data_IF_669802693999
#
_entry.id   IF_669802693999
#
_cell.length_a   1.000
_cell.length_b   1.000
_cell.length_c   1.000
_cell.angle_alpha   90.00
_cell.angle_beta   90.00
_cell.angle_gamma   90.00
#
_symmetry.space_group_name_H-M   'P 1'
#
loop_
_entity.id
_entity.type
_entity.pdbx_description
1 polymer ?
#
# COMPACT_ATOMS: atom_id res chain seq x y z
N UNK A 1 -32.71 13.53 -32.58
CA UNK A 1 -31.14 14.23 -32.75
C UNK A 1 -30.46 14.00 -31.22
N UNK A 2 -29.06 12.50 -31.66
CA UNK A 2 -28.75 12.68 -30.15
C UNK A 2 -27.11 13.54 -30.53
N UNK A 3 -26.87 14.66 -28.86
CA UNK A 3 -26.24 15.47 -28.66
C UNK A 3 -24.56 14.93 -29.20
N UNK A 4 -23.69 15.21 -29.03
CA UNK A 4 -22.47 14.85 -28.92
C UNK A 4 -21.97 13.88 -27.56
N UNK A 5 -21.30 12.62 -27.72
CA UNK A 5 -21.14 12.00 -26.60
C UNK A 5 -19.45 13.10 -25.86
N UNK A 6 -19.76 13.40 -24.88
CA UNK A 6 -18.34 13.71 -24.15
C UNK A 6 -17.24 12.91 -24.20
N UNK A 7 -16.04 13.39 -24.08
CA UNK A 7 -14.88 12.02 -24.42
C UNK A 7 -14.97 11.55 -22.92
N UNK A 8 -15.14 10.40 -23.48
CA UNK A 8 -14.07 9.05 -22.05
C UNK A 8 -13.03 9.36 -21.80
N UNK A 9 -13.27 9.86 -20.17
CA UNK A 9 -12.30 10.05 -19.36
C UNK A 9 -11.00 8.87 -19.49
N UNK A 10 -9.62 9.73 -19.82
CA UNK A 10 -8.26 8.89 -20.27
C UNK A 10 -8.04 8.63 -18.81
N UNK A 11 -7.84 7.47 -18.20
CA UNK A 11 -7.23 6.91 -17.31
C UNK A 11 -6.08 7.80 -16.56
N UNK A 12 -5.96 8.58 -15.83
CA UNK A 12 -5.16 9.73 -14.84
C UNK A 12 -3.83 8.50 -14.39
N UNK A 13 -2.72 8.82 -15.15
CA UNK A 13 -1.76 7.84 -14.16
C UNK A 13 -1.24 8.19 -12.90
N UNK A 14 -1.66 7.46 -12.18
CA UNK A 14 -1.07 7.35 -10.89
C UNK A 14 0.19 6.46 -10.88
N UNK A 15 1.45 6.90 -11.32
CA UNK A 15 2.50 6.73 -10.08
C UNK A 15 2.47 6.55 -8.62
N UNK A 16 2.70 5.19 -8.27
CA UNK A 16 2.29 5.50 -6.88
C UNK A 16 4.00 6.13 -6.04
N UNK A 17 4.61 6.73 -7.04
CA UNK A 17 5.52 8.16 -6.83
C UNK A 17 5.32 9.11 -7.70
N UNK A 18 4.83 9.62 -7.46
CA UNK A 18 4.93 11.38 -8.92
C UNK A 18 3.71 11.35 -9.12
N UNK A 19 2.53 12.09 -9.34
CA UNK A 19 1.88 12.35 -10.27
C UNK A 19 2.69 13.73 -11.08
N UNK A 20 2.26 13.40 -12.20
CA UNK A 20 2.29 14.02 -13.63
C UNK A 20 1.18 15.01 -14.04
N UNK A 21 0.94 15.73 -13.40
CA UNK A 21 -0.09 17.05 -14.16
C UNK A 21 0.36 18.38 -13.51
N UNK A 22 1.28 19.20 -13.94
CA UNK A 22 1.61 19.97 -14.09
C UNK A 22 3.47 20.27 -14.76
N UNK A 23 2.87 21.61 -15.42
CA UNK A 23 4.23 21.88 -16.87
C UNK A 23 5.31 22.01 -15.82
N UNK A 24 6.42 21.47 -16.21
CA UNK A 24 8.00 21.46 -15.87
C UNK A 24 8.36 21.30 -14.35
N UNK A 25 7.94 20.12 -14.03
CA UNK A 25 8.70 19.22 -12.87
C UNK A 25 9.58 18.56 -13.07
N UNK A 26 11.17 18.99 -12.44
CA UNK A 26 11.51 17.46 -12.83
C UNK A 26 11.20 16.13 -13.01
N UNK A 27 11.63 15.36 -13.37
CA UNK A 27 11.81 13.92 -13.80
C UNK A 27 11.86 13.26 -12.24
N UNK A 28 11.00 12.08 -12.17
CA UNK A 28 10.70 11.83 -10.63
C UNK A 28 11.87 11.08 -10.63
N UNK A 29 12.18 10.61 -9.82
CA UNK A 29 14.05 10.01 -9.22
C UNK A 29 14.22 8.56 -10.14
N UNK A 30 15.00 8.99 -11.24
CA UNK A 30 15.08 7.62 -12.32
C UNK A 30 14.76 6.59 -12.13
N UNK A 31 13.63 5.80 -12.62
CA UNK A 31 13.36 4.33 -12.66
C UNK A 31 14.23 3.44 -13.22
N UNK A 32 15.52 3.59 -12.18
CA UNK A 32 16.44 2.76 -13.03
C UNK A 32 16.33 1.04 -13.08
N UNK A 33 15.12 0.67 -13.22
CA UNK A 33 14.87 -0.38 -13.80
C UNK A 33 14.18 -0.97 -14.57
N UNK A 34 15.18 -1.00 -15.84
CA UNK A 34 15.05 -1.62 -17.24
C UNK A 34 13.70 -2.56 -17.27
N UNK A 35 12.90 -3.62 -15.93
CA UNK A 35 12.08 -4.38 -16.24
C UNK A 35 10.61 -3.75 -15.84
N UNK A 36 11.17 -2.95 -15.21
CA UNK A 36 10.03 -1.97 -14.56
C UNK A 36 9.62 -1.01 -15.72
N UNK A 37 10.13 -0.30 -16.58
CA UNK A 37 10.19 0.69 -17.50
C UNK A 37 9.36 -0.39 -19.06
N UNK A 38 9.91 -1.26 -18.94
CA UNK A 38 9.50 -2.65 -20.34
C UNK A 38 8.27 -3.02 -19.47
N UNK A 39 7.99 -3.73 -18.24
CA UNK A 39 6.62 -4.02 -18.22
C UNK A 39 5.30 -3.05 -18.40
N UNK A 40 5.90 -1.37 -18.05
CA UNK A 40 4.73 -0.30 -17.95
C UNK A 40 4.57 -0.22 -19.46
N UNK A 41 5.53 -0.02 -20.32
CA UNK A 41 5.06 0.05 -21.90
C UNK A 41 4.27 -1.10 -22.38
N UNK A 42 4.51 -2.21 -21.88
CA UNK A 42 3.44 -3.86 -22.09
C UNK A 42 2.10 -2.93 -21.74
N UNK A 43 1.75 -2.58 -20.24
CA UNK A 43 0.92 -2.19 -19.57
C UNK A 43 0.31 -1.08 -20.17
N UNK A 44 1.00 -0.48 -20.91
CA UNK A 44 0.09 1.00 -21.59
C UNK A 44 -0.97 0.32 -22.59
N UNK A 45 0.24 -0.47 -23.76
CA UNK A 45 0.42 -0.69 -25.29
C UNK A 45 -0.09 -2.04 -25.67
N UNK A 46 -0.50 -3.09 -24.36
CA UNK A 46 -1.36 -4.64 -24.75
C UNK A 46 -1.17 -5.28 -23.05
N UNK A 47 -1.75 -4.45 -22.31
CA UNK A 47 -1.92 -5.20 -20.74
C UNK A 47 -2.59 -6.55 -20.83
N UNK A 48 -3.60 -6.96 -21.48
CA UNK A 48 -3.94 -8.55 -21.57
C UNK A 48 -2.78 -9.38 -21.75
N UNK A 49 -1.52 -8.77 -22.20
CA UNK A 49 -0.32 -9.82 -22.64
C UNK A 49 0.55 -10.00 -21.30
N UNK A 50 0.56 -9.01 -20.27
CA UNK A 50 0.82 -9.12 -18.84
C UNK A 50 0.14 -10.29 -18.05
N UNK A 51 1.08 -11.49 -18.30
CA UNK A 51 0.41 -12.39 -17.25
C UNK A 51 1.85 -12.91 -15.69
N UNK A 52 1.31 -12.87 -15.01
CA UNK A 52 2.45 -13.31 -13.77
C UNK A 52 2.20 -14.72 -13.13
N UNK A 53 3.89 -14.89 -13.43
CA UNK A 53 4.21 -16.65 -13.65
C UNK A 53 5.54 -16.12 -12.53
N UNK A 54 5.71 -17.51 -11.97
CA UNK A 54 7.38 -17.74 -10.98
C UNK A 54 8.21 -19.15 -11.90
N UNK A 55 9.04 -19.28 -12.46
CA UNK A 55 9.70 -19.86 -12.69
C UNK A 55 9.79 -20.97 -12.07
N UNK A 56 9.74 -22.23 -12.62
CA UNK A 56 9.15 -23.79 -11.91
C UNK A 56 10.34 -23.94 -10.34
N UNK A 57 11.51 -23.75 -10.88
CA UNK A 57 12.73 -23.55 -9.54
C UNK A 57 12.60 -22.23 -8.78
N UNK A 58 11.81 -22.01 -7.52
CA UNK A 58 12.23 -21.55 -6.31
C UNK A 58 13.53 -21.57 -5.50
N UNK A 59 14.22 -20.92 -5.76
CA UNK A 59 15.53 -21.75 -5.41
C UNK A 59 16.00 -21.96 -4.39
N UNK A 60 15.26 -21.76 -2.77
CA UNK A 60 15.62 -22.52 -1.70
C UNK A 60 14.27 -22.23 -0.85
N UNK A 61 14.33 -23.50 0.59
CA UNK A 61 13.64 -23.10 1.50
C UNK A 61 13.08 -21.96 2.27
N UNK A 62 12.25 -21.44 2.77
CA UNK A 62 12.30 -20.31 3.75
C UNK A 62 12.32 -20.70 5.31
N UNK A 63 13.08 -20.43 5.80
CA UNK A 63 13.59 -20.85 7.40
C UNK A 63 12.26 -19.76 8.24
N UNK A 64 11.80 -19.12 7.45
CA UNK A 64 10.55 -18.16 8.36
C UNK A 64 9.63 -18.92 7.58
N UNK A 65 8.22 -18.54 8.20
CA UNK A 65 6.86 -18.77 8.16
C UNK A 65 6.17 -17.93 7.83
N UNK A 66 6.23 -17.03 6.81
CA UNK A 66 5.33 -16.09 5.95
C UNK A 66 3.84 -16.51 5.52
N UNK A 67 3.09 -15.69 6.03
CA UNK A 67 1.76 -15.36 5.46
C UNK A 67 1.20 -14.81 4.11
N UNK A 68 0.23 -14.62 3.04
CA UNK A 68 0.28 -13.52 2.37
C UNK A 68 -1.01 -13.42 2.62
N UNK A 69 -1.47 -12.16 2.27
CA UNK A 69 -3.01 -11.04 2.79
C UNK A 69 -3.11 -10.57 1.35
N UNK A 70 -4.43 -11.43 0.85
CA UNK A 70 -4.80 -11.18 -0.10
C UNK A 70 -6.30 -10.60 -0.16
N UNK A 71 -6.18 -8.84 -0.14
CA UNK A 71 -7.32 -8.22 0.79
C UNK A 71 -7.96 -8.02 -0.53
N UNK A 72 -9.29 -7.87 -0.64
CA UNK A 72 -10.33 -7.04 -1.96
C UNK A 72 -11.06 -7.46 -3.27
N UNK A 73 -11.52 -7.05 -4.44
CA UNK A 73 -12.08 -7.67 -4.84
C UNK A 73 -11.65 -8.90 -6.47
N UNK A 74 -10.40 -9.28 -6.16
CA UNK A 74 -9.72 -10.56 -6.50
C UNK A 74 -9.74 -10.17 -7.86
N UNK A 75 -9.77 -8.83 -8.68
CA UNK A 75 -10.49 -8.13 -10.18
C UNK A 75 -9.37 -9.09 -11.44
N UNK A 76 -8.97 -8.96 -10.48
CA UNK A 76 -7.32 -9.26 -12.12
C UNK A 76 -6.61 -10.73 -11.86
N UNK A 77 -7.40 -11.32 -10.82
CA UNK A 77 -7.01 -12.42 -10.52
C UNK A 77 -6.40 -13.58 -11.63
N UNK A 78 -7.42 -13.48 -12.58
CA UNK A 78 -6.82 -14.41 -14.05
C UNK A 78 -5.15 -14.36 -14.42
N UNK A 79 -5.23 -12.94 -14.33
CA UNK A 79 -3.38 -13.04 -14.31
C UNK A 79 -1.91 -12.95 -13.71
N UNK A 80 -2.46 -12.91 -12.26
CA UNK A 80 -2.12 -13.89 -11.03
C UNK A 80 -2.32 -14.29 -10.30
N UNK A 81 -3.24 -15.17 -11.16
CA UNK A 81 -3.49 -16.61 -10.42
C UNK A 81 -2.52 -17.66 -10.09
N UNK A 82 -1.68 -17.75 -11.22
CA UNK A 82 -0.63 -18.66 -11.34
C UNK A 82 0.82 -18.37 -10.43
N UNK A 83 0.95 -17.00 -10.28
CA UNK A 83 1.64 -16.10 -9.25
C UNK A 83 1.16 -16.52 -7.70
N UNK A 84 -0.06 -16.25 -7.55
CA UNK A 84 -0.24 -16.63 -6.08
C UNK A 84 -0.78 -18.18 -6.05
N UNK A 85 -0.99 -19.07 -6.58
CA UNK A 85 -0.89 -20.37 -6.54
C UNK A 85 0.12 -21.05 -6.25
N UNK A 86 1.75 -20.23 -6.72
CA UNK A 86 2.76 -20.58 -6.59
C UNK A 86 3.32 -20.25 -5.19
N UNK A 87 3.10 -19.07 -5.07
CA UNK A 87 3.45 -18.13 -3.19
C UNK A 87 3.23 -19.08 -2.36
N UNK A 88 1.46 -19.52 -2.52
CA UNK A 88 0.69 -20.26 -1.68
C UNK A 88 1.40 -21.60 -0.79
N UNK A 89 2.38 -22.30 -2.09
CA UNK A 89 2.90 -23.33 -1.89
C UNK A 89 3.92 -22.86 -0.93
N UNK A 90 4.64 -21.62 -0.70
CA UNK A 90 5.19 -21.53 0.07
C UNK A 90 5.40 -20.01 1.57
N UNK A 91 3.73 -20.28 1.67
CA UNK A 91 3.80 -18.70 2.63
C UNK A 91 1.81 -18.84 2.56
N UNK A 92 1.06 -19.21 4.21
CA UNK A 92 -0.23 -19.84 4.66
C UNK A 92 -0.45 -18.34 3.45
N UNK A 93 -1.73 -18.69 2.64
CA UNK A 93 -2.47 -17.82 2.03
C UNK A 93 -3.90 -17.99 2.74
N UNK A 94 -4.15 -15.91 3.18
CA UNK A 94 -5.07 -15.33 3.33
C UNK A 94 -6.11 -14.64 2.60
N UNK A 95 -7.22 -14.86 2.46
CA UNK A 95 -8.26 -14.25 1.81
C UNK A 95 -9.17 -13.51 2.12
N UNK A 96 -9.47 -12.30 2.25
CA UNK A 96 -10.65 -11.54 2.96
C UNK A 96 -11.11 -10.61 1.17
N UNK A 97 -12.61 -11.76 1.05
CA UNK A 97 -12.83 -11.08 -0.43
C UNK A 97 -14.59 -10.80 0.03
N UNK A 98 -15.43 -9.85 -1.81
CA UNK A 98 -16.93 -10.15 -1.56
C UNK A 98 -17.18 -11.60 -2.29
N UNK A 99 -18.41 -11.80 -2.61
CA UNK A 99 -19.30 -12.93 -2.75
C UNK A 99 -19.33 -13.27 -4.13
N UNK A 100 -18.75 -12.17 -5.25
CA UNK A 100 -18.83 -12.45 -6.68
C UNK A 100 -17.34 -13.44 -7.02
N UNK A 101 -16.13 -13.17 -5.78
CA UNK A 101 -14.96 -13.94 -5.95
C UNK A 101 -14.87 -14.89 -5.28
N UNK A 102 -16.11 -15.35 -4.31
CA UNK A 102 -16.15 -16.46 -3.47
C UNK A 102 -15.88 -17.78 -4.38
N UNK A 103 -15.71 -18.28 -5.49
CA UNK A 103 -15.98 -19.28 -5.91
C UNK A 103 -14.16 -19.69 -6.47
N UNK A 104 -13.36 -18.40 -6.62
CA UNK A 104 -12.44 -17.94 -7.00
C UNK A 104 -11.66 -18.49 -5.73
N UNK A 105 -11.68 -17.61 -4.42
CA UNK A 105 -11.16 -17.62 -3.49
C UNK A 105 -11.14 -18.62 -2.48
N UNK A 106 -12.25 -19.90 -3.08
CA UNK A 106 -12.50 -21.08 -2.75
C UNK A 106 -11.14 -22.27 -2.96
N UNK A 107 -10.72 -21.64 -4.19
CA UNK A 107 -9.81 -22.49 -5.39
C UNK A 107 -8.64 -22.58 -4.44
N UNK A 108 -8.55 -21.58 -3.96
CA UNK A 108 -7.33 -20.74 -3.33
C UNK A 108 -6.49 -20.86 -2.30
N UNK A 109 -7.54 -21.05 -1.03
CA UNK A 109 -7.09 -21.29 0.02
C UNK A 109 -8.09 -22.27 0.94
N UNK A 110 -7.66 -22.81 2.28
CA UNK A 110 -8.60 -23.30 3.05
C UNK A 110 -9.08 -22.72 3.72
N UNK A 111 -11.05 -23.01 3.76
CA UNK A 111 -11.79 -22.50 4.58
C UNK A 111 -11.73 -21.45 5.78
N UNK A 112 -10.78 -22.16 6.21
CA UNK A 112 -9.78 -21.61 7.83
C UNK A 112 -9.51 -20.55 7.64
N UNK A 113 -8.64 -19.86 6.70
CA UNK A 113 -8.17 -19.13 5.78
C UNK A 113 -8.76 -18.09 4.91
N UNK A 114 -9.65 -17.98 4.70
CA UNK A 114 -10.96 -17.59 3.91
C UNK A 114 -11.75 -16.74 4.76
N UNK A 115 -12.31 -15.40 4.28
CA UNK A 115 -13.52 -14.67 5.12
C UNK A 115 -14.11 -14.23 3.68
N UNK A 116 -15.43 -14.85 3.31
CA UNK A 116 -16.52 -13.72 2.57
C UNK A 116 -17.63 -12.86 3.13
N UNK A 117 -17.25 -11.41 2.69
CA UNK A 117 -17.61 -10.51 3.73
C UNK A 117 -19.26 -10.77 3.85
N UNK A 118 -20.27 -11.10 2.70
CA UNK A 118 -21.53 -11.73 2.89
C UNK A 118 -22.08 -12.70 3.63
N UNK A 119 -20.88 -13.62 3.75
CA UNK A 119 -21.76 -14.61 4.36
C UNK A 119 -21.66 -14.15 6.24
N UNK A 120 -21.08 -12.93 6.85
CA UNK A 120 -20.92 -12.42 7.95
C UNK A 120 -22.08 -10.94 7.81
N UNK A 121 -23.09 -10.95 8.05
CA UNK A 121 -24.44 -9.88 8.12
C UNK A 121 -23.77 -8.17 8.96
N UNK A 122 -22.47 -8.41 9.70
CA UNK A 122 -22.25 -7.37 11.02
C UNK A 122 -21.04 -6.58 10.00
N UNK A 123 -20.45 -7.42 8.92
CA UNK A 123 -18.62 -7.06 8.20
C UNK A 123 -19.41 -6.32 7.05
N UNK A 124 -20.80 -7.09 6.38
CA UNK A 124 -20.63 -6.29 4.82
C UNK A 124 -21.93 -4.96 5.28
N UNK A 125 -22.74 -4.82 6.44
CA UNK A 125 -22.77 -3.36 6.53
C UNK A 125 -22.16 -2.22 7.02
N UNK A 126 -20.92 -2.62 7.64
CA UNK A 126 -19.52 -2.05 7.87
C UNK A 126 -18.75 -1.30 6.33
N UNK A 127 -18.92 -2.57 5.77
CA UNK A 127 -18.32 -2.06 4.32
C UNK A 127 -19.29 -1.48 3.53
N UNK A 128 -21.00 -1.50 3.45
CA UNK A 128 -21.46 -0.76 2.48
C UNK A 128 -21.50 0.59 2.95
N UNK A 129 -21.41 0.77 4.58
CA UNK A 129 -21.28 2.31 4.98
C UNK A 129 -20.01 3.12 5.27
N UNK A 130 -18.56 2.51 4.28
CA UNK A 130 -17.80 3.15 3.59
C UNK A 130 -17.94 3.83 2.90
N UNK A 131 -17.67 5.09 2.70
CA UNK A 131 -17.79 5.77 1.77
C UNK A 131 -16.94 6.35 0.20
N UNK A 132 -15.73 5.83 0.65
CA UNK A 132 -14.47 5.58 -0.17
C UNK A 132 -14.00 3.88 -0.03
N UNK A 133 -13.69 3.98 -1.84
CA UNK A 133 -13.35 2.41 -1.56
C UNK A 133 -12.23 1.75 -0.73
N UNK A 134 -11.13 3.00 -1.24
CA UNK A 134 -9.88 2.79 -0.18
C UNK A 134 -10.28 2.54 1.30
N UNK A 135 -11.42 2.41 2.02
CA UNK A 135 -11.49 2.17 3.39
C UNK A 135 -12.34 0.79 3.43
N UNK A 136 -12.47 0.65 2.48
CA UNK A 136 -13.14 -0.91 2.25
C UNK A 136 -12.31 -1.78 2.19
N UNK A 137 -11.20 -1.37 1.77
CA UNK A 137 -9.81 -2.22 1.53
C UNK A 137 -9.34 -2.28 2.83
N UNK A 138 -8.89 -0.82 3.74
CA UNK A 138 -8.40 -1.05 4.61
C UNK A 138 -9.24 -2.28 5.80
N UNK A 139 -10.72 -2.58 5.82
CA UNK A 139 -11.74 -3.09 6.53
C UNK A 139 -11.09 -4.28 6.13
N UNK A 140 -10.85 -4.90 5.11
CA UNK A 140 -10.83 -6.01 4.47
C UNK A 140 -9.75 -6.85 5.15
N UNK A 141 -8.54 -5.74 5.47
CA UNK A 141 -7.03 -5.81 5.74
C UNK A 141 -7.38 -5.92 7.16
N UNK A 142 -7.90 -5.34 7.96
CA UNK A 142 -8.22 -5.46 9.15
C UNK A 142 -9.06 -6.92 9.74
N UNK A 143 -10.02 -7.75 8.67
CA UNK A 143 -10.43 -8.53 9.27
C UNK A 143 -9.44 -9.79 8.97
N UNK A 144 -8.76 -9.69 7.87
CA UNK A 144 -7.44 -10.59 7.01
C UNK A 144 -6.55 -10.46 8.30
N UNK A 145 -6.24 -9.60 9.15
CA UNK A 145 -5.26 -9.75 10.57
C UNK A 145 -5.58 -9.99 11.36
N UNK A 146 -7.05 -9.94 11.70
CA UNK A 146 -7.88 -10.96 12.64
C UNK A 146 -7.83 -12.06 12.40
N UNK A 147 -8.20 -12.62 11.13
CA UNK A 147 -7.93 -14.23 10.64
C UNK A 147 -6.73 -14.58 11.08
N UNK A 148 -5.61 -14.56 10.80
CA UNK A 148 -4.76 -14.64 10.83
C UNK A 148 -4.26 -15.44 12.24
N UNK A 149 -4.78 -14.01 13.22
CA UNK A 149 -4.43 -14.25 14.89
C UNK A 149 -5.36 -15.17 15.10
N UNK A 150 -6.95 -15.31 14.62
CA UNK A 150 -7.34 -16.97 15.16
C UNK A 150 -6.80 -18.28 14.95
N UNK A 151 -6.20 -18.20 13.64
CA UNK A 151 -5.43 -19.28 12.90
C UNK A 151 -4.32 -19.49 13.92
N UNK A 152 -3.39 -18.41 14.24
CA UNK A 152 -2.20 -18.28 14.89
C UNK A 152 -2.76 -19.51 16.33
N UNK A 153 -3.57 -18.76 16.99
CA UNK A 153 -4.04 -19.60 18.33
C UNK A 153 -4.57 -20.56 17.86
N UNK A 154 -5.66 -20.75 17.28
CA UNK A 154 -6.10 -22.46 17.15
C UNK A 154 -5.41 -23.17 16.62
N UNK A 155 -3.90 -23.05 16.17
CA UNK A 155 -2.31 -23.84 15.70
C UNK A 155 -1.77 -23.88 16.04
N UNK A 156 -1.49 -23.29 17.62
CA UNK A 156 -0.29 -22.99 18.79
C UNK A 156 0.44 -22.43 17.73
N UNK A 157 1.19 -21.61 17.05
CA UNK A 157 2.17 -20.79 15.62
C UNK A 157 1.82 -19.84 16.00
N UNK A 158 3.16 -18.78 15.63
CA UNK A 158 2.93 -17.54 14.92
C UNK A 158 3.31 -17.78 13.35
N UNK A 159 2.94 -16.39 12.67
CA UNK A 159 3.72 -16.38 11.96
C UNK A 159 5.02 -15.40 11.69
N UNK A 160 5.78 -15.46 10.91
CA UNK A 160 7.00 -14.10 11.42
C UNK A 160 6.91 -13.38 10.89
N UNK A 161 6.12 -13.02 9.62
CA UNK A 161 6.29 -12.29 8.53
C UNK A 161 4.23 -12.06 8.26
N UNK A 162 4.14 -11.26 7.57
CA UNK A 162 2.91 -11.01 6.88
C UNK A 162 3.07 -10.04 5.39
N UNK A 163 2.29 -10.28 5.27
CA UNK A 163 2.32 -9.86 3.45
C UNK A 163 1.34 -9.36 2.59
N UNK A 164 0.89 -8.16 2.81
CA UNK A 164 -0.28 -7.56 1.84
C UNK A 164 0.02 -7.64 0.32
N UNK A 165 -0.48 -8.13 -0.50
CA UNK A 165 -0.21 -8.55 -2.11
C UNK A 165 -2.14 -8.12 -2.59
N UNK A 166 -1.97 -7.64 -3.85
CA UNK A 166 -3.57 -7.25 -4.44
C UNK A 166 -3.14 -8.10 -5.66
N UNK A 167 -4.17 -8.93 -6.72
CA UNK A 167 -4.57 -9.39 -7.61
C UNK A 167 -4.32 -8.59 -8.99
N UNK A 168 -4.76 -7.13 -8.93
CA UNK A 168 -4.27 -6.16 -9.51
C UNK A 168 -3.37 -5.75 -9.82
N UNK A 169 -2.02 -6.26 -9.39
CA UNK A 169 -1.10 -5.38 -9.18
C UNK A 169 -0.04 -6.25 -9.97
N UNK A 170 0.48 -5.63 -10.56
CA UNK A 170 1.97 -6.37 -11.52
C UNK A 170 3.41 -6.45 -10.50
N UNK A 171 3.81 -7.47 -10.41
CA UNK A 171 4.59 -7.39 -8.98
C UNK A 171 6.04 -7.36 -10.55
N UNK A 172 7.85 -6.80 -10.15
CA UNK A 172 8.18 -6.98 -11.69
C UNK A 172 9.00 -7.60 -11.10
N UNK A 173 9.28 -8.43 -9.83
CA UNK A 173 10.09 -9.30 -9.47
C UNK A 173 9.61 -10.47 -8.52
N UNK A 174 8.45 -10.94 -9.55
CA UNK A 174 7.70 -11.90 -8.33
C UNK A 174 8.54 -12.97 -7.21
N UNK A 175 9.88 -13.27 -8.30
CA UNK A 175 10.53 -14.24 -7.89
C UNK A 175 11.50 -14.08 -6.74
N UNK A 176 11.87 -12.95 -6.23
CA UNK A 176 12.12 -12.55 -5.25
C UNK A 176 11.18 -12.21 -4.12
N UNK A 177 10.19 -11.77 -4.06
CA UNK A 177 8.59 -11.45 -3.31
C UNK A 177 9.44 -11.58 -2.07
N UNK A 178 8.96 -13.06 -1.38
CA UNK A 178 9.19 -13.53 -0.25
C UNK A 178 10.54 -13.34 0.61
N UNK A 179 11.22 -13.76 -0.23
CA UNK A 179 12.78 -13.62 0.17
C UNK A 179 13.56 -12.19 -0.13
N UNK A 180 13.37 -11.36 -0.64
CA UNK A 180 13.32 -9.82 0.30
C UNK A 180 12.76 -9.26 0.89
N UNK A 181 11.14 -9.82 1.17
CA UNK A 181 10.40 -8.70 2.33
C UNK A 181 11.76 -9.74 3.22
N UNK A 182 11.73 -10.73 4.30
CA UNK A 182 11.68 -11.42 4.96
C UNK A 182 13.60 -10.60 5.14
N UNK A 183 14.19 -10.61 4.32
CA UNK A 183 15.86 -10.33 3.93
C UNK A 183 15.74 -9.26 4.70
N UNK A 184 14.68 -8.02 3.91
CA UNK A 184 15.13 -6.55 5.00
C UNK A 184 14.71 -6.68 5.48
N UNK A 185 13.33 -7.11 5.91
CA UNK A 185 12.80 -6.91 7.24
C UNK A 185 13.73 -7.44 8.38
N UNK A 186 14.71 -8.53 8.54
CA UNK A 186 15.20 -9.01 9.39
C UNK A 186 16.23 -8.26 9.65
N UNK A 187 17.51 -7.61 8.62
CA UNK A 187 18.59 -7.15 8.53
C UNK A 187 18.44 -5.66 9.13
N UNK A 188 17.31 -4.06 8.76
CA UNK A 188 17.36 -3.42 8.58
C UNK A 188 16.69 -2.37 9.74
N UNK A 189 16.27 -3.19 10.86
CA UNK A 189 15.08 -3.14 12.03
C UNK A 189 14.06 -2.18 11.20
N UNK A 190 13.72 -2.34 10.36
CA UNK A 190 12.63 -1.92 9.46
C UNK A 190 11.32 -2.67 9.71
N UNK A 191 10.21 -1.40 10.09
CA UNK A 191 9.17 -2.11 10.94
C UNK A 191 8.31 -2.63 9.51
N UNK A 192 8.32 -1.79 8.16
CA UNK A 192 7.45 -2.21 7.24
C UNK A 192 8.49 -2.07 5.89
N UNK A 193 8.11 -2.53 4.48
CA UNK A 193 8.54 -2.69 3.73
C UNK A 193 7.53 -2.43 2.58
N UNK A 194 7.39 -2.16 1.42
CA UNK A 194 6.66 -1.63 0.68
C UNK A 194 6.65 -0.82 -0.49
N UNK A 195 5.66 -0.67 -1.55
CA UNK A 195 5.39 0.12 -2.75
C UNK A 195 4.50 0.94 -2.84
N UNK A 196 3.74 0.98 -1.86
CA UNK A 196 2.70 2.14 -0.83
C UNK A 196 1.69 1.18 -0.17
N UNK A 197 1.02 1.71 0.18
CA UNK A 197 -0.61 1.24 0.99
C UNK A 197 -1.79 0.20 0.63
N UNK A 198 -0.74 0.15 -1.17
CA UNK A 198 -1.85 -1.41 -1.78
C UNK A 198 -0.81 -1.90 -1.13
N UNK A 199 0.38 -2.05 -1.38
CA UNK A 199 0.77 -4.16 -1.41
C UNK A 199 2.21 -3.37 -0.54
N UNK A 200 2.48 -4.07 0.37
CA UNK A 200 3.16 -3.65 1.71
C UNK A 200 3.69 -5.38 2.43
N UNK A 201 4.50 -5.55 3.22
CA UNK A 201 4.80 -6.80 4.24
C UNK A 201 5.52 -5.83 5.52
N UNK A 202 5.96 -6.97 6.23
CA UNK A 202 6.91 -6.77 7.51
C UNK A 202 6.75 -7.79 8.09
N UNK A 203 7.64 -7.48 9.71
CA UNK A 203 7.56 -8.44 10.58
C UNK A 203 6.06 -9.00 11.01
N UNK A 204 5.78 -9.90 11.63
CA UNK A 204 4.66 -10.12 11.80
C UNK A 204 3.81 -8.95 13.37
N UNK A 205 4.88 -8.77 14.44
CA UNK A 205 4.62 -7.85 15.30
C UNK A 205 4.43 -5.98 14.87
N UNK A 206 5.17 -6.16 13.42
CA UNK A 206 5.06 -4.22 12.86
C UNK A 206 3.50 -4.62 12.10
N UNK A 207 3.56 -5.44 11.59
CA UNK A 207 2.05 -5.63 10.55
C UNK A 207 0.82 -5.83 11.40
N UNK A 208 0.57 -6.10 12.32
CA UNK A 208 -0.09 -6.63 13.13
C UNK A 208 -0.87 -5.09 13.51
N UNK A 209 0.04 -4.17 14.02
CA UNK A 209 -0.34 -2.75 14.15
C UNK A 209 -1.70 -1.58 13.80
N UNK A 210 -1.53 -2.06 12.17
CA UNK A 210 -2.08 -2.14 11.01
C UNK A 210 -3.45 -2.10 11.35
N UNK A 211 -4.03 -3.64 11.81
CA UNK A 211 -5.17 -3.57 12.77
C UNK A 211 -6.15 -2.44 12.89
N UNK A 212 -5.66 -1.84 14.05
CA UNK A 212 -5.87 -0.42 14.64
C UNK A 212 -5.74 0.83 13.90
N UNK A 213 -5.80 1.07 12.41
CA UNK A 213 -5.89 1.99 11.35
C UNK A 213 -7.36 2.01 10.82
N UNK A 214 -7.75 0.72 10.74
CA UNK A 214 -9.15 0.69 10.48
C UNK A 214 -10.00 0.93 11.84
N UNK A 215 -9.51 1.22 12.64
CA UNK A 215 -10.86 1.67 14.15
C UNK A 215 -10.38 2.84 13.96
N UNK A 216 -9.14 3.68 13.60
CA UNK A 216 -8.57 5.05 13.96
C UNK A 216 -9.51 5.75 12.71
N UNK A 217 -10.04 4.91 11.52
CA UNK A 217 -10.43 5.78 10.50
C UNK A 217 -11.63 6.85 10.59
N UNK A 218 -12.86 6.51 11.47
CA UNK A 218 -14.09 7.69 11.49
C UNK A 218 -13.29 8.54 13.07
N UNK A 219 -12.43 8.58 13.48
CA UNK A 219 -12.11 9.62 14.35
C UNK A 219 -11.33 10.44 13.62
N UNK A 220 -10.18 9.81 13.12
CA UNK A 220 -8.48 10.04 12.88
C UNK A 220 -8.36 11.07 11.56
N UNK A 221 -9.04 10.08 10.40
CA UNK A 221 -9.09 9.99 8.84
C UNK A 221 -10.01 10.09 8.16
N UNK A 222 -11.10 10.15 8.33
CA UNK A 222 -12.11 10.33 7.89
C UNK A 222 -12.59 11.67 7.53
N UNK A 223 -12.54 12.41 6.22
CA UNK A 223 -12.39 14.26 6.31
C UNK A 223 -11.82 14.61 7.16
N UNK A 224 -10.83 14.07 7.74
CA UNK A 224 -9.52 15.12 8.11
C UNK A 224 -8.22 15.16 7.33
N UNK A 225 -8.82 15.48 6.42
CA UNK A 225 -7.55 15.54 5.20
C UNK A 225 -6.66 17.23 5.57
N UNK A 226 -7.16 17.97 5.48
CA UNK A 226 -7.20 19.70 5.80
C UNK A 226 -6.26 19.29 7.61
N UNK A 227 -6.26 18.84 8.50
CA UNK A 227 -5.86 18.60 10.04
C UNK A 227 -4.51 18.09 9.95
N UNK A 228 -4.09 19.28 10.39
CA UNK A 228 -2.41 18.98 10.47
C UNK A 228 -2.26 18.12 11.96
N UNK A 229 -1.34 16.90 11.58
CA UNK A 229 -0.76 15.79 12.27
C UNK A 229 0.71 16.00 12.64
N UNK A 230 1.07 16.11 14.10
CA UNK A 230 2.52 16.16 14.22
C UNK A 230 3.22 14.63 13.68
N UNK A 231 4.07 15.74 13.47
CA UNK A 231 5.61 14.77 12.34
C UNK A 231 6.50 14.68 13.20
N UNK A 232 6.61 13.39 13.01
CA UNK A 232 8.36 12.28 14.17
C UNK A 232 8.98 12.43 12.40
N UNK A 233 10.08 13.52 12.76
CA UNK A 233 11.28 13.57 11.74
C UNK A 233 11.98 12.41 11.36
N UNK A 234 12.10 12.19 12.60
CA UNK A 234 13.36 11.20 12.86
C UNK A 234 12.82 9.74 11.84
N UNK A 235 11.25 9.56 12.02
CA UNK A 235 10.77 8.49 11.47
C UNK A 235 10.79 8.53 10.15
N UNK A 236 10.23 9.79 9.40
CA UNK A 236 10.13 10.31 8.10
C UNK A 236 11.73 9.87 7.69
N UNK A 237 12.85 10.70 8.09
CA UNK A 237 14.00 10.61 7.52
C UNK A 237 14.35 8.61 7.73
N UNK A 238 14.08 7.90 8.30
CA UNK A 238 14.66 6.61 8.27
C UNK A 238 13.64 5.99 7.55
N UNK A 239 12.80 6.81 6.81
CA UNK A 239 11.67 5.48 5.74
C UNK A 239 12.26 6.58 4.75
N UNK A 240 11.95 5.92 3.42
CA UNK A 240 12.40 6.14 2.06
C UNK A 240 10.88 7.31 1.63
N UNK A 241 11.05 7.46 0.23
CA UNK A 241 9.94 7.68 -0.27
C UNK A 241 8.71 6.66 -1.14
N UNK A 242 8.77 5.34 -0.70
CA UNK A 242 7.65 4.56 -0.92
C UNK A 242 6.32 4.88 -0.03
N UNK A 243 6.34 5.95 0.90
CA UNK A 243 5.01 6.51 1.26
C UNK A 243 5.23 8.02 0.89
N UNK A 244 3.92 8.46 0.75
CA UNK A 244 3.28 9.94 0.68
C UNK A 244 3.74 10.83 2.01
N UNK A 245 4.93 11.03 2.58
CA UNK A 245 5.17 11.41 3.60
C UNK A 245 5.34 12.88 3.11
N UNK A 246 5.38 13.43 1.64
CA UNK A 246 5.48 14.58 1.63
C UNK A 246 4.09 15.61 0.97
N UNK A 247 3.17 14.07 1.21
CA UNK A 247 1.48 14.93 1.07
C UNK A 247 0.80 14.75 2.78
N UNK A 248 1.50 14.92 3.49
CA UNK A 248 0.99 15.54 4.96
C UNK A 248 0.95 16.93 5.10
N UNK A 249 0.30 17.51 6.46
CA UNK A 249 0.12 19.34 5.95
C UNK A 249 1.69 19.48 7.08
N UNK A 250 2.55 20.01 6.04
CA UNK A 250 3.99 20.27 6.34
C UNK A 250 3.95 22.17 6.80
N UNK A 251 4.22 22.66 7.50
CA UNK A 251 3.98 24.28 8.34
C UNK A 251 5.06 25.22 7.50
N UNK A 252 4.54 25.87 6.50
CA UNK A 252 5.47 26.57 5.46
C UNK A 252 6.30 27.80 6.20
N UNK A 253 5.92 27.70 7.54
CA UNK A 253 7.20 28.75 8.12
C UNK A 253 8.39 27.74 8.60
N UNK A 254 8.11 26.37 8.47
CA UNK A 254 9.53 25.88 9.29
C UNK A 254 9.82 25.13 7.64
N UNK A 255 9.25 24.56 6.77
CA UNK A 255 10.23 23.59 5.85
C UNK A 255 10.00 25.13 4.38
N UNK A 256 9.33 26.04 4.09
CA UNK A 256 8.94 26.66 3.15
C UNK A 256 8.19 26.00 2.24
N UNK A 257 8.45 26.15 1.14
CA UNK A 257 7.57 25.56 0.02
C UNK A 257 8.26 24.93 -1.44
N UNK A 258 8.81 23.62 -0.65
CA UNK A 258 10.11 23.23 -1.70
C UNK A 258 9.11 22.88 -2.96
N UNK A 259 9.97 23.16 -4.31
CA UNK A 259 8.99 22.36 -5.51
C UNK A 259 9.41 21.15 -6.27
N UNK A 260 9.73 20.47 -5.52
CA UNK A 260 9.91 18.76 -5.87
C UNK A 260 10.13 17.93 -4.49
N UNK A 261 9.52 16.56 -4.36
CA UNK A 261 9.69 15.93 -3.47
C UNK A 261 11.54 15.84 -2.95
N UNK A 262 11.94 15.94 -4.32
CA UNK A 262 13.56 15.88 -3.45
C UNK A 262 14.24 17.18 -2.60
N UNK A 263 13.47 18.40 -3.25
CA UNK A 263 13.84 19.25 -2.49
C UNK A 263 13.60 19.02 -1.25
N UNK A 264 12.06 19.03 -1.01
CA UNK A 264 11.81 18.69 0.23
C UNK A 264 12.13 17.74 0.89
N UNK A 265 13.14 16.40 0.10
CA UNK A 265 13.67 15.82 1.41
C UNK A 265 14.89 15.91 1.44
N UNK A 266 15.67 16.87 1.11
CA UNK A 266 16.91 17.65 0.97
C UNK A 266 16.89 18.67 2.31
N UNK A 267 15.97 19.44 2.33
CA UNK A 267 15.89 20.43 3.44
C UNK A 267 14.97 19.56 5.32
N UNK A 268 14.43 18.32 4.67
CA UNK A 268 14.54 17.73 5.87
C UNK A 268 16.16 17.11 6.72
N UNK A 269 16.61 16.97 5.36
CA UNK A 269 18.49 16.20 5.91
C UNK A 269 18.67 17.67 6.67
N UNK A 270 18.93 18.88 5.87
CA UNK A 270 19.48 20.04 5.92
C UNK A 270 19.11 20.38 7.43
N UNK A 271 17.73 20.44 7.88
CA UNK A 271 17.50 21.00 8.85
C UNK A 271 17.53 19.81 10.32
N UNK A 272 17.77 18.66 9.88
CA UNK A 272 18.57 17.87 11.24
C UNK A 272 17.36 17.64 12.09
N UNK A 273 18.69 17.75 13.32
CA UNK A 273 17.94 17.58 14.68
C UNK A 273 16.74 18.63 15.24
N UNK A 274 17.68 20.62 14.35
CA UNK A 274 16.51 21.63 14.59
C UNK A 274 15.16 21.55 14.29
N UNK A 275 14.96 21.03 13.14
CA UNK A 275 14.09 20.84 12.15
C UNK A 275 12.95 19.71 13.31
N UNK A 276 13.84 18.69 13.87
CA UNK A 276 12.74 17.79 14.20
C UNK A 276 12.23 18.62 15.48
N UNK A 277 13.45 18.91 16.50
CA UNK A 277 12.65 19.75 17.80
C UNK A 277 12.08 20.95 17.55
N UNK A 278 12.00 21.47 16.30
CA UNK A 278 10.70 22.60 16.01
C UNK A 278 9.40 21.77 15.78
N UNK A 279 9.42 20.71 14.61
CA UNK A 279 8.63 20.18 14.53
C UNK A 279 7.50 19.20 15.46
N UNK A 280 7.94 18.82 16.57
CA UNK A 280 8.00 18.35 17.96
C UNK A 280 7.06 18.96 18.59
N UNK A 281 7.56 20.58 18.87
CA UNK A 281 6.86 21.64 19.55
C UNK A 281 5.82 22.55 18.95
N UNK A 282 6.04 21.82 17.85
CA UNK A 282 4.74 22.91 16.60
C UNK A 282 3.62 22.93 17.18
N UNK A 283 3.12 23.94 17.48
CA UNK A 283 1.59 24.12 17.63
C UNK A 283 0.75 25.07 16.65
N UNK A 284 -0.30 24.60 15.59
CA UNK A 284 -0.85 24.86 14.65
C UNK A 284 -1.77 26.14 15.77
N UNK A 285 -1.19 27.19 14.74
CA UNK A 285 -2.35 28.53 14.82
C UNK A 285 -3.62 28.89 13.78
N UNK A 286 -4.60 29.53 14.21
CA UNK A 286 -5.71 29.80 13.16
C UNK A 286 -5.54 29.88 11.66
N UNK A 287 -4.52 30.65 11.24
CA UNK A 287 -4.01 31.29 9.82
C UNK A 287 -2.63 30.26 9.63
N UNK A 288 -2.43 29.30 10.34
CA UNK A 288 -1.06 28.24 10.30
C UNK A 288 -0.99 27.69 8.12
N UNK A 289 -0.31 28.17 7.47
CA UNK A 289 -0.02 27.78 6.10
C UNK A 289 0.34 26.53 6.43
N UNK A 290 0.04 25.63 5.31
CA UNK A 290 0.85 24.47 5.07
C UNK A 290 0.69 24.45 3.52
N UNK A 291 1.94 23.49 3.47
CA UNK A 291 2.15 22.70 2.12
C UNK A 291 2.68 21.22 2.09
N UNK A 292 2.05 20.66 0.58
CA UNK A 292 1.70 19.54 0.08
C UNK A 292 2.28 19.31 -0.75
N UNK A 293 3.18 18.36 -1.00
CA UNK A 293 3.31 18.00 -2.53
C UNK A 293 2.64 16.81 -3.39
N UNK A 294 1.51 16.04 -2.59
CA UNK A 294 0.48 15.14 -2.77
C UNK A 294 -0.98 15.70 -2.42
N UNK A 295 -1.93 15.79 -3.62
CA UNK A 295 -3.84 16.03 -3.31
C UNK A 295 -3.75 15.09 -3.36
N UNK A 296 -4.47 13.97 -2.81
CA UNK A 296 -4.95 12.80 -2.66
C UNK A 296 -6.70 12.90 -2.71
N UNK A 297 -7.30 12.19 -2.76
CA UNK A 297 -8.70 12.39 -2.29
C UNK A 297 -9.03 13.34 -1.82
N UNK A 298 -9.64 14.10 -1.43
CA UNK A 298 -10.29 15.39 -0.44
C UNK A 298 -11.08 15.00 0.95
N UNK A 299 -11.84 13.88 0.97
CA UNK A 299 -12.06 12.92 1.65
C UNK A 299 -11.06 12.50 2.52
N UNK A 300 -10.21 11.50 1.68
CA UNK A 300 -9.81 10.09 2.63
C UNK A 300 -8.27 9.92 1.51
N UNK A 301 -7.53 10.32 1.47
CA UNK A 301 -6.55 10.17 0.35
C UNK A 301 -5.13 8.96 1.54
N UNK A 302 -6.07 7.98 1.36
CA UNK A 302 -5.58 6.66 1.80
C UNK A 302 -3.80 6.59 2.10
N UNK A 303 -2.91 6.59 1.20
CA UNK A 303 -1.71 6.80 1.13
C UNK A 303 -1.18 8.25 1.92
N UNK A 304 -1.74 8.70 1.80
CA UNK A 304 -1.21 9.80 3.33
C UNK A 304 -1.89 9.37 4.23
N UNK A 305 -2.93 8.89 5.01
CA UNK A 305 -3.68 8.74 6.02
C UNK A 305 -2.47 7.17 6.72
N UNK A 306 -2.51 6.62 5.82
CA UNK A 306 -1.48 5.53 6.06
C UNK A 306 -0.10 6.27 6.66
N UNK A 307 0.79 7.34 5.61
CA UNK A 307 1.98 7.60 6.43
C UNK A 307 1.79 8.43 7.44
N UNK A 308 0.58 9.15 7.87
CA UNK A 308 -0.03 9.83 8.88
C UNK A 308 0.43 8.73 10.58
N UNK A 309 -0.38 7.77 10.07
CA UNK A 309 -0.59 6.31 10.65
C UNK A 309 0.44 6.14 11.36
N UNK A 310 1.50 5.96 10.61
CA UNK A 310 2.94 5.08 10.53
C UNK A 310 3.47 6.17 11.36
N UNK A 311 3.25 7.41 10.81
CA UNK A 311 4.19 8.65 11.47
C UNK A 311 3.57 8.42 13.49
N UNK A 312 2.60 7.86 13.53
CA UNK A 312 2.51 8.18 15.01
C UNK A 312 2.87 7.09 15.77
N UNK A 313 2.68 5.95 14.75
CA UNK A 313 3.43 4.96 15.56
C UNK A 313 4.86 4.80 15.53
N UNK A 314 5.45 5.74 14.63
CA UNK A 314 6.77 5.56 14.94
C UNK A 314 7.31 4.27 13.97
N UNK A 315 6.55 4.04 12.92
CA UNK A 315 7.04 2.88 12.05
C UNK A 315 7.85 3.18 10.70
N UNK A 316 9.33 3.16 10.80
CA UNK A 316 9.62 3.15 9.26
C UNK A 316 9.13 1.98 7.85
N UNK A 317 9.19 2.98 7.05
CA UNK A 317 8.56 2.42 5.83
C UNK A 317 9.82 2.33 4.76
N UNK A 318 9.94 1.36 4.39
CA UNK A 318 11.24 1.52 3.30
C UNK A 318 10.83 0.18 1.78
N UNK A 319 11.03 0.89 0.72
CA UNK A 319 10.57 0.19 -0.50
C UNK A 319 11.27 -1.37 -0.47
N UNK A 320 10.38 -1.72 -1.15
CA UNK A 320 11.15 -3.06 -0.90
C UNK A 320 11.28 -3.87 -2.81
N UNK A 321 12.55 -4.16 -3.38
CA UNK A 321 12.34 -4.36 -4.66
C UNK A 321 11.86 -5.60 -5.21
N UNK A 322 11.45 -6.54 -4.17
CA UNK A 322 10.61 -7.86 -4.29
C UNK A 322 8.72 -7.16 -4.62
N UNK A 323 8.50 -6.36 -4.15
CA UNK A 323 7.56 -5.99 -3.39
C UNK A 323 6.85 -4.55 -4.91
N UNK A 324 8.18 -4.09 -5.58
CA UNK A 324 7.66 -2.95 -6.63
C UNK A 324 7.34 -3.42 -8.09
N UNK A 325 6.13 -2.43 -8.26
CA UNK A 325 5.52 -2.79 -9.44
C UNK A 325 4.19 -1.57 -9.99
N UNK A 326 3.41 -2.22 -10.52
CA UNK A 326 2.28 -1.25 -10.27
C UNK A 326 0.58 -1.79 -10.93
N UNK A 327 -0.18 -1.13 -10.95
CA UNK A 327 -1.49 -1.36 -11.29
C UNK A 327 -1.54 -1.69 -12.46
N UNK A 328 -2.36 -2.72 -12.86
CA UNK A 328 -2.93 -3.11 -14.67
C UNK A 328 -3.94 -1.64 -14.90
N UNK A 329 -3.83 -1.21 -16.00
CA UNK A 329 -4.36 -0.01 -16.80
C UNK A 329 -5.54 -0.58 -16.85
N UNK A 330 -6.03 -1.70 -17.59
CA UNK A 330 -7.64 -2.26 -17.97
C UNK A 330 -8.50 -3.06 -16.55
N UNK A 331 -7.92 -2.36 -14.95
CA UNK A 331 -8.88 -3.27 -14.15
C UNK A 331 -10.10 -3.20 -14.03
N UNK A 332 -10.99 -2.49 -15.35
CA UNK A 332 -12.64 -2.40 -15.03
C UNK A 332 -12.84 -3.92 -16.15
N UNK A 333 -12.18 -4.10 -17.29
CA UNK A 333 -11.86 -5.36 -18.12
C UNK A 333 -12.13 -6.36 -17.57
N UNK A 334 -11.09 -6.64 -16.57
CA UNK A 334 -10.69 -7.94 -15.68
C UNK A 334 -11.91 -8.64 -14.95
N UNK A 335 -13.12 -9.38 -15.49
CA UNK A 335 -14.34 -10.00 -14.92
C UNK A 335 -13.83 -10.31 -13.50
#
# INVERSE_FOLDING_TARGET
>A
MPGPRQPTHQPQWVLLSGSADHPALPTPPALDDPALIRARQQNTNAPASLQQTLPRALSRPLLARPALLLTGELRCLSRSEALIQRLSRRAALFIVTTAPFAAAARRLTSPERLLILEEHPDQVRIDHDLPVPSMKQWHKLALALSLVRQVEQRRGYRFSHLIKLRSDYFYVHPQRLLQTVIRVCESANVGLVGASDKVFGGRRDAVMLLEGFFAALPGWFDQQEERYWPINLQQVLASDEALKWYGMNWPVELIGRPASTEAWRQQLIDGGTDLAAALARFQPGADTAYHRLFQGHPRFASEVCFARYLNFLGIPFRDCHGLRGFLYSDRSSCP
#
